data_IF_091505404201
#
_entry.id   IF_091505404201
#
_cell.length_a   1.000
_cell.length_b   1.000
_cell.length_c   1.000
_cell.angle_alpha   90.00
_cell.angle_beta   90.00
_cell.angle_gamma   90.00
#
_symmetry.space_group_name_H-M   'P 1'
#
loop_
_entity.id
_entity.type
_entity.pdbx_description
1 polymer ?
#
# COMPACT_ATOMS: atom_id res chain seq x y z
N UNK A 1 -44.12 -5.97 18.00
CA UNK A 1 -43.27 -5.65 16.94
C UNK A 1 -43.86 -5.74 15.18
N UNK A 2 -44.16 -5.01 14.67
CA UNK A 2 -44.71 -5.42 13.10
C UNK A 2 -43.56 -5.77 12.73
N UNK A 3 -44.15 -6.32 11.05
CA UNK A 3 -43.02 -6.95 10.19
C UNK A 3 -41.90 -5.94 10.01
N UNK A 4 -42.34 -4.90 9.71
CA UNK A 4 -41.14 -3.38 9.05
C UNK A 4 -39.82 -3.44 10.51
N UNK A 5 -40.43 -3.36 11.42
CA UNK A 5 -39.76 -3.07 12.53
C UNK A 5 -38.70 -4.63 12.98
N UNK A 6 -39.23 -5.36 12.26
CA UNK A 6 -38.61 -6.72 12.41
C UNK A 6 -37.80 -6.56 11.15
N UNK A 7 -38.54 -6.50 10.34
CA UNK A 7 -37.23 -6.82 8.67
C UNK A 7 -35.98 -5.54 9.22
N UNK A 8 -36.05 -4.11 9.81
CA UNK A 8 -35.37 -3.68 10.07
C UNK A 8 -33.95 -3.96 11.42
N UNK A 9 -34.79 -4.62 12.35
CA UNK A 9 -33.95 -5.37 12.83
C UNK A 9 -33.42 -6.73 12.47
N UNK A 10 -33.24 -7.20 11.74
CA UNK A 10 -32.71 -8.15 10.80
C UNK A 10 -31.67 -7.44 9.86
N UNK A 11 -31.96 -6.44 9.53
CA UNK A 11 -30.95 -6.18 8.56
C UNK A 11 -29.83 -5.71 9.17
N UNK A 12 -30.11 -4.64 10.54
CA UNK A 12 -29.19 -4.25 11.23
C UNK A 12 -28.19 -5.52 12.15
N UNK A 13 -28.79 -6.59 12.51
CA UNK A 13 -28.55 -7.50 13.34
C UNK A 13 -27.49 -8.57 12.25
N UNK A 14 -28.12 -8.52 11.00
CA UNK A 14 -27.67 -9.37 10.47
C UNK A 14 -26.03 -8.37 9.25
N UNK A 15 -26.24 -7.66 9.23
CA UNK A 15 -25.40 -6.49 8.48
C UNK A 15 -25.72 -6.53 6.86
N UNK A 16 -26.95 -7.37 6.73
CA UNK A 16 -27.00 -7.72 5.17
C UNK A 16 -27.90 -8.54 5.26
N UNK A 17 -27.87 -9.23 4.05
CA UNK A 17 -28.68 -10.95 3.75
C UNK A 17 -27.19 -11.58 2.98
N UNK A 18 -26.46 -11.48 2.56
CA UNK A 18 -25.27 -11.88 1.94
C UNK A 18 -24.11 -11.81 2.33
N UNK A 19 -23.12 -12.92 2.32
CA UNK A 19 -21.75 -12.70 2.92
C UNK A 19 -20.63 -13.01 2.28
N UNK A 20 -19.87 -12.63 1.81
CA UNK A 20 -18.71 -13.02 0.95
C UNK A 20 -17.24 -14.08 1.84
N UNK A 21 -17.40 -15.17 1.26
CA UNK A 21 -16.77 -16.21 2.20
C UNK A 21 -15.26 -16.56 1.28
N UNK A 22 -14.33 -16.90 2.16
CA UNK A 22 -12.81 -17.63 1.78
C UNK A 22 -13.09 -19.12 0.44
N UNK A 23 -12.96 -19.58 0.20
CA UNK A 23 -13.18 -21.01 -0.37
C UNK A 23 -11.56 -21.19 -0.08
N UNK A 24 -10.85 -20.41 -0.23
CA UNK A 24 -9.33 -21.37 0.32
C UNK A 24 -8.76 -20.74 1.89
N UNK A 25 -8.00 -21.38 2.89
CA UNK A 25 -7.25 -20.86 3.86
C UNK A 25 -6.25 -19.93 3.69
N UNK A 26 -5.73 -18.89 4.25
CA UNK A 26 -4.85 -18.34 3.92
C UNK A 26 -4.19 -18.15 5.71
N UNK A 27 -3.63 -18.27 6.43
CA UNK A 27 -3.17 -18.84 7.66
C UNK A 27 -1.93 -18.69 8.33
N UNK A 28 -0.70 -18.84 6.65
CA UNK A 28 0.27 -19.57 6.82
C UNK A 28 1.24 -18.72 5.18
N UNK A 29 2.37 -18.46 5.35
CA UNK A 29 2.93 -17.97 4.20
C UNK A 29 3.00 -18.50 2.81
N UNK A 30 2.87 -20.06 3.05
CA UNK A 30 2.42 -20.47 1.44
C UNK A 30 1.30 -20.25 1.30
N UNK A 31 0.64 -20.50 2.00
CA UNK A 31 -1.33 -20.46 1.19
C UNK A 31 -1.18 -18.86 1.31
N UNK A 32 -0.66 -17.55 1.94
CA UNK A 32 -0.72 -16.68 1.32
C UNK A 32 0.15 -16.85 -0.62
N UNK A 33 1.31 -17.15 -0.20
CA UNK A 33 1.32 -16.96 -1.68
C UNK A 33 0.91 -17.69 -2.82
N UNK A 34 -0.26 -18.74 -2.19
CA UNK A 34 -1.14 -19.50 -3.55
C UNK A 34 -2.05 -18.83 -3.69
N UNK A 35 -2.59 -17.82 -2.70
CA UNK A 35 -3.38 -17.15 -2.81
C UNK A 35 -3.38 -15.61 -3.69
N UNK A 36 -2.56 -15.33 -3.07
CA UNK A 36 -2.47 -13.80 -2.92
C UNK A 36 -0.58 -13.73 -3.20
N UNK A 37 -0.66 -13.19 -4.18
CA UNK A 37 1.35 -12.87 -4.33
C UNK A 37 1.18 -12.80 -5.88
N UNK A 38 2.73 -13.60 -6.36
CA UNK A 38 3.12 -13.06 -7.39
C UNK A 38 3.02 -14.62 -8.00
N UNK A 39 2.23 -15.45 -7.31
CA UNK A 39 2.37 -16.39 -8.21
C UNK A 39 0.84 -16.51 -8.92
N UNK A 40 0.31 -15.79 -8.46
CA UNK A 40 -1.27 -15.49 -9.25
C UNK A 40 -0.84 -15.07 -10.60
N UNK A 41 -0.30 -14.98 -10.63
CA UNK A 41 0.73 -14.09 -12.31
C UNK A 41 1.03 -15.18 -12.92
N UNK A 42 0.94 -16.07 -12.45
CA UNK A 42 1.09 -17.54 -12.99
C UNK A 42 -0.30 -18.12 -13.52
N UNK A 43 -0.90 -17.90 -13.27
CA UNK A 43 -2.54 -17.64 -13.96
C UNK A 43 -2.71 -16.94 -15.27
N UNK A 44 -1.93 -16.01 -14.93
CA UNK A 44 -2.11 -15.20 -15.88
C UNK A 44 -1.41 -15.75 -17.25
N UNK A 45 -0.58 -16.22 -16.85
CA UNK A 45 0.05 -16.78 -18.64
C UNK A 45 -0.68 -17.72 -18.80
N UNK A 46 -1.17 -18.11 -18.47
CA UNK A 46 -2.25 -19.04 -18.88
C UNK A 46 -4.22 -18.56 -19.22
N UNK A 47 -3.70 -17.83 -19.64
CA UNK A 47 -4.65 -17.02 -20.27
C UNK A 47 -5.97 -17.68 -20.69
N UNK A 48 -5.84 -18.89 -21.22
CA UNK A 48 -6.74 -20.02 -21.79
C UNK A 48 -7.54 -20.33 -19.85
N UNK A 49 -6.74 -20.87 -19.33
CA UNK A 49 -7.42 -21.04 -17.86
C UNK A 49 -7.99 -20.31 -16.80
N UNK A 50 -7.87 -18.96 -17.65
CA UNK A 50 -9.17 -18.20 -16.75
C UNK A 50 -9.91 -18.31 -16.80
N UNK A 51 -10.67 -18.65 -17.11
CA UNK A 51 -12.10 -19.14 -17.12
C UNK A 51 -12.51 -20.10 -16.08
N UNK A 52 -11.64 -20.50 -16.16
CA UNK A 52 -11.73 -22.30 -15.89
C UNK A 52 -11.32 -22.08 -14.55
N UNK A 53 -10.21 -21.48 -13.99
CA UNK A 53 -9.91 -21.15 -12.59
C UNK A 53 -10.14 -20.13 -11.93
N UNK A 54 -10.35 -19.53 -12.59
CA UNK A 54 -10.78 -17.76 -11.72
C UNK A 54 -12.69 -18.22 -11.70
N UNK A 55 -12.70 -17.91 -10.84
CA UNK A 55 -14.11 -18.28 -10.41
C UNK A 55 -14.92 -16.96 -10.87
N UNK A 56 -14.49 -16.72 -11.63
CA UNK A 56 -15.06 -15.48 -12.38
C UNK A 56 -16.25 -15.80 -12.83
N UNK A 57 -16.75 -16.35 -12.62
CA UNK A 57 -18.30 -16.62 -12.74
C UNK A 57 -18.94 -16.37 -11.96
N UNK A 58 -18.53 -16.46 -11.27
CA UNK A 58 -20.16 -16.41 -9.98
C UNK A 58 -19.99 -15.62 -8.80
N UNK A 59 -19.19 -14.67 -9.71
CA UNK A 59 -19.01 -14.03 -8.59
C UNK A 59 -19.54 -12.46 -8.92
N UNK A 60 -20.28 -12.15 -8.17
CA UNK A 60 -20.98 -10.86 -8.30
C UNK A 60 -20.18 -9.73 -8.06
N UNK A 61 -20.01 -8.61 -8.38
CA UNK A 61 -19.97 -7.89 -8.08
C UNK A 61 -19.50 -7.07 -7.07
N UNK A 62 -18.84 -6.66 -6.70
CA UNK A 62 -18.34 -6.21 -6.34
C UNK A 62 -17.22 -4.91 -6.31
N UNK A 63 -16.45 -5.24 -5.51
CA UNK A 63 -16.45 -3.65 -4.95
C UNK A 63 -15.11 -3.75 -4.83
N UNK A 64 -14.64 -4.40 -4.93
CA UNK A 64 -13.56 -3.40 -5.22
C UNK A 64 -12.81 -3.49 -6.37
N UNK A 65 -13.13 -2.14 -6.09
CA UNK A 65 -12.79 -1.52 -7.52
C UNK A 65 -11.50 -1.99 -7.81
N UNK A 66 -11.41 -2.64 -8.33
CA UNK A 66 -10.30 -3.23 -9.06
C UNK A 66 -10.20 -2.50 -10.89
N UNK A 67 -9.58 -1.55 -10.87
CA UNK A 67 -10.00 -1.71 -11.87
C UNK A 67 -8.72 -1.68 -12.21
N UNK A 68 -8.42 -2.40 -12.96
CA UNK A 68 -7.32 -3.36 -13.34
C UNK A 68 -7.14 -2.83 -14.76
N UNK A 69 -6.35 -1.96 -14.31
CA UNK A 69 -5.76 -1.76 -15.54
C UNK A 69 -4.19 -2.21 -15.71
N UNK A 70 -4.45 -2.46 -15.84
CA UNK A 70 -3.45 -3.07 -16.55
C UNK A 70 -1.92 -2.73 -16.02
N UNK A 71 -2.14 -2.48 -15.18
CA UNK A 71 -0.65 -1.99 -14.55
C UNK A 71 0.55 -2.96 -14.65
N UNK A 72 0.53 -3.17 -14.44
CA UNK A 72 1.63 -4.32 -14.43
C UNK A 72 1.70 -4.34 -15.68
N UNK A 73 2.76 -4.07 -16.28
CA UNK A 73 2.21 -4.09 -17.17
C UNK A 73 0.91 -5.00 -18.35
N UNK A 74 0.46 -4.17 -18.28
CA UNK A 74 -0.89 -4.37 -19.06
C UNK A 74 -0.84 -6.09 -19.46
N UNK A 75 -1.58 -7.00 -18.23
CA UNK A 75 -1.53 -8.38 -18.77
C UNK A 75 -2.97 -8.22 -18.74
N UNK A 76 -3.97 -7.09 -18.27
CA UNK A 76 -5.33 -7.17 -18.39
C UNK A 76 -6.11 -7.68 -17.52
N UNK A 77 -7.78 -6.91 -17.90
CA UNK A 77 -8.69 -7.85 -17.03
C UNK A 77 -8.57 -9.08 -16.20
N UNK A 78 -8.91 -9.80 -17.30
CA UNK A 78 -8.91 -11.31 -17.31
C UNK A 78 -7.62 -11.72 -16.20
N UNK A 79 -6.92 -11.52 -16.61
CA UNK A 79 -5.42 -12.07 -15.79
C UNK A 79 -5.57 -11.40 -14.34
N UNK A 80 -5.79 -9.77 -14.19
CA UNK A 80 -5.79 -9.45 -13.05
C UNK A 80 -6.84 -9.82 -11.74
N UNK A 81 -8.02 -10.92 -12.86
CA UNK A 81 -9.46 -11.45 -11.72
C UNK A 81 -8.36 -12.28 -10.51
N UNK A 82 -7.81 -13.58 -10.77
CA UNK A 82 -7.06 -13.68 -9.64
C UNK A 82 -6.18 -13.32 -8.51
N UNK A 83 -5.84 -12.25 -9.04
CA UNK A 83 -5.05 -11.16 -7.97
C UNK A 83 -6.27 -10.50 -7.01
N UNK A 84 -7.30 -10.30 -7.93
CA UNK A 84 -8.26 -9.17 -7.34
C UNK A 84 -8.95 -10.28 -6.40
N UNK A 85 -9.10 -11.58 -7.02
CA UNK A 85 -9.80 -12.73 -5.57
C UNK A 85 -9.05 -12.55 -4.38
N UNK A 86 -7.62 -13.08 -4.97
CA UNK A 86 -7.08 -13.16 -3.49
C UNK A 86 -6.84 -12.14 -2.46
N UNK A 87 -6.67 -10.77 -2.94
CA UNK A 87 -7.37 -9.35 -2.11
C UNK A 87 -8.38 -9.74 -1.38
N UNK A 88 -9.57 -10.46 -2.30
CA UNK A 88 -11.06 -10.41 -1.06
C UNK A 88 -10.70 -11.22 -0.33
N UNK A 89 -9.91 -12.11 -0.49
CA UNK A 89 -9.76 -13.19 0.33
C UNK A 89 -8.93 -13.09 1.82
N UNK A 90 -8.09 -11.76 1.46
CA UNK A 90 -7.23 -11.05 2.69
C UNK A 90 -8.29 -9.94 3.69
N UNK A 91 -9.05 -9.79 2.74
CA UNK A 91 -10.02 -8.76 3.21
C UNK A 91 -11.08 -9.63 4.42
N UNK A 92 -11.26 -10.70 3.68
CA UNK A 92 -12.09 -11.58 4.32
C UNK A 92 -11.07 -12.25 5.19
N UNK A 93 -10.12 -12.49 5.29
CA UNK A 93 -8.98 -13.44 6.67
C UNK A 93 -9.17 -12.75 7.56
N UNK A 94 -8.43 -11.57 7.08
CA UNK A 94 -7.79 -10.80 7.92
C UNK A 94 -8.68 -9.38 9.19
N UNK A 95 -10.06 -9.02 8.63
CA UNK A 95 -10.75 -7.90 8.59
C UNK A 95 -12.51 -8.23 8.80
N UNK A 96 -12.60 -9.57 8.47
CA UNK A 96 -13.58 -9.99 8.27
C UNK A 96 -14.96 -8.62 7.45
N UNK A 97 -13.92 -8.24 6.35
CA UNK A 97 -14.45 -7.31 5.68
C UNK A 97 -15.13 -8.27 4.36
N UNK A 98 -16.41 -7.88 3.80
CA UNK A 98 -17.06 -8.78 2.54
C UNK A 98 -16.25 -8.18 1.41
N UNK A 99 -15.49 -8.20 0.80
CA UNK A 99 -14.86 -7.90 -0.78
C UNK A 99 -15.02 -8.49 -2.10
N UNK A 100 -15.85 -7.72 -3.11
CA UNK A 100 -15.91 -8.27 -4.18
C UNK A 100 -14.96 -7.65 -5.19
N UNK A 101 -14.51 -8.77 -6.26
CA UNK A 101 -13.33 -8.40 -6.96
C UNK A 101 -14.03 -7.76 -8.57
N UNK A 102 -13.56 -6.73 -8.78
CA UNK A 102 -14.37 -5.74 -10.25
C UNK A 102 -12.65 -5.58 -10.95
N UNK A 103 -12.76 -6.31 -11.94
CA UNK A 103 -11.55 -5.61 -12.81
C UNK A 103 -12.95 -5.17 -14.17
N UNK A 104 -12.21 -3.83 -14.24
CA UNK A 104 -12.56 -3.03 -15.68
C UNK A 104 -12.08 -3.32 -16.72
N UNK A 105 -12.65 -3.55 -17.78
CA UNK A 105 -11.98 -3.96 -19.28
C UNK A 105 -11.53 -2.45 -20.15
N UNK A 106 -11.23 -1.14 -19.58
CA UNK A 106 -10.65 0.01 -20.15
C UNK A 106 -9.41 0.19 -19.32
N UNK A 107 -9.29 1.19 -20.64
CA UNK A 107 -7.64 2.41 -19.98
C UNK A 107 -8.22 3.36 -20.09
N UNK A 108 -9.50 4.04 -20.57
CA UNK A 108 -9.78 5.47 -20.37
C UNK A 108 -10.11 5.41 -19.14
N UNK A 109 -9.80 6.82 -18.55
CA UNK A 109 -9.77 7.31 -16.92
C UNK A 109 -11.26 8.05 -17.16
N UNK A 110 -11.70 8.42 -17.95
CA UNK A 110 -13.00 9.11 -17.84
C UNK A 110 -14.19 7.65 -17.79
N UNK A 111 -14.16 6.67 -18.40
CA UNK A 111 -14.84 5.49 -18.45
C UNK A 111 -14.31 4.76 -17.23
N UNK A 112 -13.34 4.95 -16.61
CA UNK A 112 -13.44 3.78 -15.52
C UNK A 112 -14.01 4.94 -14.45
N UNK A 113 -13.74 6.12 -14.32
CA UNK A 113 -14.22 7.22 -13.19
C UNK A 113 -15.74 7.11 -13.21
N UNK A 114 -16.65 6.89 -14.54
CA UNK A 114 -17.40 6.88 -14.30
C UNK A 114 -18.45 5.79 -14.34
N UNK A 115 -18.27 4.62 -14.42
CA UNK A 115 -18.19 3.03 -14.25
C UNK A 115 -18.23 2.81 -12.47
N UNK A 116 -17.08 3.06 -12.13
CA UNK A 116 -17.04 2.63 -10.19
C UNK A 116 -17.97 4.01 -10.14
N UNK A 117 -18.18 5.15 -10.20
CA UNK A 117 -19.06 5.59 -9.44
C UNK A 117 -20.46 5.42 -9.94
N UNK A 118 -20.65 4.69 -10.72
CA UNK A 118 -22.19 3.94 -11.03
C UNK A 118 -22.25 3.51 -10.43
N UNK A 119 -21.39 2.55 -9.93
CA UNK A 119 -21.39 1.17 -8.87
C UNK A 119 -21.28 1.76 -7.62
N UNK A 120 -20.76 2.78 -7.05
CA UNK A 120 -20.28 2.99 -5.95
C UNK A 120 -21.12 3.17 -4.38
N UNK A 121 -23.01 3.31 -5.13
CA UNK A 121 -24.03 3.27 -3.98
C UNK A 121 -23.91 2.05 -3.65
N UNK A 122 -23.75 0.73 -4.03
CA UNK A 122 -23.71 -0.47 -3.80
C UNK A 122 -23.00 -0.76 -2.39
N UNK A 123 -21.88 -0.17 -2.49
CA UNK A 123 -20.30 -0.63 -1.31
C UNK A 123 -20.31 0.68 -0.26
N UNK A 124 -19.86 -0.02 0.48
CA UNK A 124 -19.45 0.80 1.93
C UNK A 124 -18.04 1.73 1.21
N UNK A 125 -17.28 0.93 0.61
CA UNK A 125 -15.93 1.59 0.10
C UNK A 125 -15.16 1.19 -0.87
N UNK A 126 -14.07 1.44 -1.83
CA UNK A 126 -13.56 1.46 -3.38
C UNK A 126 -12.40 1.24 -2.84
N UNK A 127 -11.59 -0.08 -2.79
CA UNK A 127 -10.22 -0.30 -3.31
C UNK A 127 -9.56 -0.46 -4.21
N UNK A 128 -9.21 0.79 -4.76
CA UNK A 128 -8.17 0.71 -5.91
C UNK A 128 -7.01 0.12 -6.11
N UNK A 129 -6.70 -0.59 -7.31
CA UNK A 129 -5.60 -1.39 -7.27
C UNK A 129 -5.18 -1.53 -8.35
N UNK A 130 -4.16 -1.74 -8.75
CA UNK A 130 -2.88 -1.63 -10.21
C UNK A 130 -3.37 -0.99 -11.41
N UNK A 131 -3.85 0.41 -10.99
CA UNK A 131 -4.00 1.46 -11.99
C UNK A 131 -2.79 2.29 -12.05
N UNK A 132 -1.96 2.38 -12.90
CA UNK A 132 -0.87 3.46 -13.28
C UNK A 132 -0.78 4.28 -13.22
N UNK A 133 0.48 5.06 -12.81
CA UNK A 133 0.83 6.49 -12.50
C UNK A 133 0.93 6.98 -14.51
N UNK A 134 0.84 7.89 -13.99
CA UNK A 134 -0.18 9.41 -13.44
C UNK A 134 -1.44 8.98 -13.24
N UNK A 135 -2.00 8.05 -14.12
CA UNK A 135 -3.60 7.55 -14.39
C UNK A 135 -4.13 7.82 -13.06
N UNK A 136 -3.60 6.93 -12.15
CA UNK A 136 -3.98 6.61 -10.32
C UNK A 136 -4.41 8.27 -9.84
N UNK A 137 -3.44 8.98 -10.08
CA UNK A 137 -3.80 10.23 -9.21
C UNK A 137 -5.05 10.45 -9.61
N UNK A 138 -5.22 10.95 -10.39
CA UNK A 138 -6.18 12.07 -11.34
C UNK A 138 -7.79 10.38 -10.96
N UNK A 139 -7.38 9.19 -11.31
CA UNK A 139 -8.35 8.18 -10.77
C UNK A 139 -9.13 8.61 -9.65
N UNK A 140 -8.13 8.34 -8.27
CA UNK A 140 -8.66 8.35 -7.13
C UNK A 140 -8.91 9.86 -6.27
N UNK A 141 -8.32 10.81 -7.11
CA UNK A 141 -9.00 12.28 -7.01
C UNK A 141 -10.27 12.58 -7.32
N UNK A 142 -10.80 12.07 -8.41
CA UNK A 142 -12.22 12.35 -9.03
C UNK A 142 -13.23 11.52 -8.25
N UNK A 143 -12.50 10.44 -7.67
CA UNK A 143 -13.66 8.99 -6.93
C UNK A 143 -13.99 9.85 -5.61
N UNK A 144 -12.89 10.31 -5.31
CA UNK A 144 -13.34 10.76 -3.69
C UNK A 144 -14.24 12.04 -4.19
N UNK A 145 -14.09 12.80 -4.80
CA UNK A 145 -14.82 14.22 -4.88
C UNK A 145 -16.37 14.11 -5.45
N UNK A 146 -16.31 12.47 -6.15
CA UNK A 146 -17.84 12.22 -6.58
C UNK A 146 -18.45 11.13 -5.89
N UNK A 147 -17.81 10.49 -4.70
CA UNK A 147 -18.25 9.43 -4.05
C UNK A 147 -18.44 9.76 -2.26
N UNK A 148 -19.17 9.43 -1.92
CA UNK A 148 -19.86 9.54 -0.56
C UNK A 148 -18.78 8.78 0.23
N UNK A 149 -18.59 7.56 -0.35
CA UNK A 149 -18.14 6.46 0.60
C UNK A 149 -16.25 6.44 0.87
N UNK A 150 -15.28 5.98 1.22
CA UNK A 150 -14.48 5.77 0.93
C UNK A 150 -13.52 5.25 -0.33
N UNK A 151 -12.20 6.22 -0.59
CA UNK A 151 -11.80 5.40 -2.18
C UNK A 151 -10.41 5.42 -1.73
N UNK A 152 -9.56 4.25 -1.66
CA UNK A 152 -8.31 4.13 -0.91
C UNK A 152 -7.74 3.32 -2.56
N UNK A 153 -6.48 3.83 -2.87
CA UNK A 153 -5.76 3.25 -3.78
C UNK A 153 -4.45 2.43 -2.66
N UNK A 154 -4.48 1.35 -3.07
CA UNK A 154 -3.55 0.64 -1.88
C UNK A 154 -2.10 0.85 -2.54
N UNK A 155 -2.16 0.56 -3.48
CA UNK A 155 -0.48 0.96 -4.52
C UNK A 155 0.16 2.15 -3.54
N UNK A 156 -0.92 3.61 -3.23
CA UNK A 156 -0.33 4.44 -3.07
C UNK A 156 -0.19 4.15 -1.84
N UNK A 157 -1.06 4.14 -1.56
CA UNK A 157 -0.81 4.37 0.51
C UNK A 157 -0.87 3.37 1.25
N UNK A 158 -1.42 2.28 0.96
CA UNK A 158 -0.72 1.40 1.80
C UNK A 158 0.53 0.85 1.99
N UNK A 159 1.08 0.85 0.62
CA UNK A 159 2.76 1.35 0.35
C UNK A 159 3.00 1.94 1.48
N UNK A 160 2.37 3.38 1.61
CA UNK A 160 3.63 4.31 2.09
C UNK A 160 2.95 4.30 3.37
N UNK A 161 1.88 3.69 4.12
CA UNK A 161 1.80 3.61 5.59
C UNK A 161 2.44 2.56 6.13
N UNK A 162 2.17 1.52 5.45
CA UNK A 162 3.76 0.54 5.89
C UNK A 162 4.90 0.47 6.08
N UNK A 163 5.74 1.04 4.96
CA UNK A 163 6.86 1.71 4.85
C UNK A 163 7.20 3.00 6.14
N UNK A 164 6.20 3.79 6.30
CA UNK A 164 6.40 4.59 7.28
C UNK A 164 6.64 4.25 8.32
N UNK A 165 5.06 3.00 8.86
CA UNK A 165 5.65 2.10 10.31
C UNK A 165 7.14 1.30 10.41
N UNK A 166 7.60 1.19 9.69
CA UNK A 166 9.30 0.00 9.37
C UNK A 166 9.92 1.52 9.61
N UNK A 167 9.56 2.74 8.99
CA UNK A 167 11.00 3.78 9.27
C UNK A 167 10.73 3.87 10.61
N UNK A 168 9.86 4.18 11.04
CA UNK A 168 9.02 4.97 12.18
C UNK A 168 10.48 3.91 13.61
N UNK A 169 9.80 2.53 13.54
CA UNK A 169 10.80 1.86 14.29
C UNK A 169 12.22 1.93 14.12
N UNK A 170 12.79 1.64 12.95
CA UNK A 170 13.58 1.11 12.20
C UNK A 170 14.99 2.26 12.79
N UNK A 171 14.14 3.57 12.69
CA UNK A 171 15.09 4.77 13.61
C UNK A 171 14.94 4.80 14.99
N UNK A 172 13.64 4.32 15.41
CA UNK A 172 14.19 3.82 17.20
C UNK A 172 15.35 3.10 17.39
N UNK A 173 15.83 2.08 16.77
CA UNK A 173 16.33 1.38 16.87
C UNK A 173 18.14 1.48 16.71
N UNK A 174 17.78 2.44 15.42
CA UNK A 174 19.50 3.26 15.61
C UNK A 174 19.39 4.50 16.20
N UNK A 175 18.67 5.30 16.77
CA UNK A 175 18.48 6.59 17.72
C UNK A 175 18.81 7.51 16.67
N UNK A 176 18.36 7.76 15.76
CA UNK A 176 17.98 8.72 14.68
C UNK A 176 16.38 9.37 14.64
N UNK A 177 16.65 10.50 14.33
CA UNK A 177 14.87 10.73 14.39
C UNK A 177 14.87 11.51 12.94
N UNK A 178 13.90 10.92 12.42
CA UNK A 178 12.89 11.46 11.14
C UNK A 178 13.32 12.75 10.66
N UNK A 179 13.33 14.05 11.37
CA UNK A 179 13.53 14.91 11.10
C UNK A 179 15.31 15.52 10.64
N UNK A 180 15.64 14.35 11.21
CA UNK A 180 17.21 14.53 10.88
C UNK A 180 17.54 14.10 9.70
N UNK A 181 16.64 12.97 9.49
CA UNK A 181 17.70 11.90 8.62
C UNK A 181 17.63 12.17 7.23
N UNK A 182 18.38 11.80 6.42
CA UNK A 182 18.44 11.85 4.61
C UNK A 182 18.26 10.57 4.27
N UNK A 183 17.38 10.96 3.47
CA UNK A 183 15.84 9.70 3.13
C UNK A 183 16.18 9.91 1.54
N UNK A 184 16.33 8.97 0.85
CA UNK A 184 16.70 8.75 -0.64
C UNK A 184 15.22 8.06 -0.85
N UNK A 185 14.57 8.24 -1.78
CA UNK A 185 13.62 7.12 -2.30
C UNK A 185 13.62 7.12 -3.92
N UNK A 186 14.04 5.82 -4.05
CA UNK A 186 14.09 5.20 -5.50
C UNK A 186 13.02 4.79 -6.66
N UNK A 187 12.47 5.47 -7.06
CA UNK A 187 11.04 5.20 -7.85
C UNK A 187 10.19 6.22 -7.73
N UNK A 188 9.61 7.15 -8.50
CA UNK A 188 8.97 8.49 -8.47
C UNK A 188 7.62 8.26 -9.46
N UNK A 189 6.62 6.64 -8.85
CA UNK A 189 5.51 6.71 -9.59
C UNK A 189 4.82 6.46 -8.68
N UNK A 190 3.92 5.72 -8.33
CA UNK A 190 2.38 5.96 -7.74
C UNK A 190 2.85 5.73 -6.03
N UNK A 191 3.44 4.99 -6.13
CA UNK A 191 4.13 4.25 -4.99
C UNK A 191 4.90 4.93 -4.19
N UNK A 192 5.72 5.27 -4.97
CA UNK A 192 7.30 6.52 -4.05
C UNK A 192 6.78 7.96 -3.76
N UNK A 193 6.24 8.82 -4.99
CA UNK A 193 5.61 9.66 -4.63
C UNK A 193 4.81 9.55 -3.68
N UNK A 194 3.97 8.33 -2.70
CA UNK A 194 2.92 8.37 -1.70
C UNK A 194 3.63 8.22 -0.73
N UNK A 195 4.90 7.09 -0.56
CA UNK A 195 5.81 7.05 -0.09
C UNK A 195 6.37 8.75 0.70
N UNK A 196 7.14 9.02 -0.29
CA UNK A 196 7.49 11.00 0.11
C UNK A 196 6.51 11.19 0.71
N UNK A 197 5.38 12.02 -0.25
CA UNK A 197 4.34 12.32 0.82
C UNK A 197 3.97 11.92 2.14
N UNK A 198 4.03 10.51 2.29
CA UNK A 198 4.06 10.56 3.67
C UNK A 198 4.57 10.84 4.85
N UNK A 199 5.68 10.33 4.50
CA UNK A 199 7.09 10.94 5.40
C UNK A 199 7.30 11.70 5.29
N UNK A 200 6.88 12.96 4.29
CA UNK A 200 7.09 14.59 4.48
C UNK A 200 5.74 14.80 5.85
N UNK A 201 4.87 14.21 5.74
CA UNK A 201 3.90 14.82 6.98
C UNK A 201 4.47 13.70 8.25
N UNK A 202 5.09 13.14 8.29
CA UNK A 202 5.87 12.78 9.45
C UNK A 202 6.58 13.04 10.32
N UNK A 203 7.15 14.08 9.26
CA UNK A 203 8.17 15.16 9.98
C UNK A 203 9.68 15.03 9.34
N UNK A 204 9.89 14.43 8.21
CA UNK A 204 10.95 14.37 7.55
C UNK A 204 10.87 15.60 6.63
N UNK A 205 12.75 15.90 6.50
CA UNK A 205 12.65 17.66 5.95
C UNK A 205 13.71 17.25 5.30
N UNK A 206 14.56 16.25 5.00
CA UNK A 206 15.85 16.02 3.94
C UNK A 206 15.16 14.83 3.17
N UNK A 207 14.74 14.76 2.53
CA UNK A 207 13.90 13.58 1.15
C UNK A 207 14.27 14.36 -0.12
N UNK A 208 14.81 13.31 -0.88
CA UNK A 208 14.88 13.31 -2.16
C UNK A 208 14.23 12.18 -3.00
N UNK A 209 13.86 12.31 -4.24
CA UNK A 209 13.37 11.18 -5.11
C UNK A 209 13.82 11.39 -5.89
N UNK A 210 14.30 10.10 -6.21
CA UNK A 210 15.21 9.55 -7.81
C UNK A 210 14.33 8.76 -8.61
N UNK A 211 14.43 8.80 -9.97
CA UNK A 211 13.59 8.05 -11.00
C UNK A 211 14.80 7.82 -12.06
N UNK A 212 14.73 6.86 -13.31
CA UNK A 212 15.00 7.01 -14.39
C UNK A 212 16.21 8.12 -14.47
N UNK A 213 15.74 9.32 -14.60
CA UNK A 213 16.36 9.98 -14.90
C UNK A 213 17.16 10.87 -13.86
N UNK A 214 17.23 10.16 -12.61
CA UNK A 214 18.30 10.63 -11.63
C UNK A 214 17.58 11.54 -10.71
N UNK A 215 18.20 12.48 -9.92
CA UNK A 215 17.67 12.85 -8.74
C UNK A 215 16.67 14.12 -9.37
N UNK A 216 15.36 13.60 -8.49
CA UNK A 216 14.18 14.73 -8.89
C UNK A 216 14.33 16.28 -8.48
N UNK A 217 14.33 16.99 -9.17
CA UNK A 217 14.62 18.76 -8.59
C UNK A 217 13.09 19.76 -9.44
N UNK A 218 13.47 20.57 -8.49
CA UNK A 218 12.19 21.53 -9.01
C UNK A 218 12.68 22.21 -10.32
N UNK A 219 11.60 22.10 -11.47
CA UNK A 219 11.75 22.26 -12.35
C UNK A 219 12.21 21.50 -13.53
N UNK A 220 12.73 20.17 -13.08
CA UNK A 220 13.49 19.73 -14.10
C UNK A 220 12.50 19.47 -15.36
N UNK A 221 12.87 19.25 -16.96
CA UNK A 221 12.08 19.11 -17.60
C UNK A 221 11.01 17.97 -17.73
N UNK A 222 11.84 16.91 -17.47
CA UNK A 222 10.77 15.68 -17.29
C UNK A 222 9.42 15.22 -16.13
N UNK A 223 9.62 16.26 -15.25
CA UNK A 223 8.83 16.13 -13.98
C UNK A 223 7.26 16.23 -15.00
N UNK A 224 6.88 15.22 -13.95
CA UNK A 224 5.12 14.91 -14.21
C UNK A 224 4.66 16.59 -13.24
N UNK A 225 3.16 16.52 -13.45
CA UNK A 225 2.49 16.95 -12.09
C UNK A 225 2.75 16.91 -11.07
N UNK A 226 2.76 15.42 -10.38
CA UNK A 226 3.12 14.88 -9.15
C UNK A 226 4.38 15.43 -8.80
N UNK A 227 4.99 14.78 -9.68
CA UNK A 227 6.76 14.71 -9.05
C UNK A 227 7.00 16.05 -9.00
N UNK A 228 6.62 17.43 -9.88
CA UNK A 228 6.88 18.71 -9.74
C UNK A 228 6.21 18.94 -8.33
N UNK A 229 5.43 18.41 -8.07
CA UNK A 229 4.42 19.06 -6.43
C UNK A 229 5.37 18.41 -5.65
N UNK A 230 6.03 17.39 -5.50
CA UNK A 230 6.45 16.79 -4.55
C UNK A 230 8.46 17.55 -4.62
N UNK A 231 8.78 17.84 -6.07
CA UNK A 231 9.96 18.55 -5.84
C UNK A 231 10.28 20.26 -5.27
N UNK A 232 8.67 20.67 -5.23
CA UNK A 232 8.41 22.35 -4.28
C UNK A 232 8.61 21.85 -2.35
N UNK A 233 8.76 20.90 -2.26
CA UNK A 233 8.88 20.37 -0.86
C UNK A 233 10.08 19.66 -0.49
N UNK A 234 10.83 18.71 -1.38
CA UNK A 234 11.78 17.95 -1.24
C UNK A 234 13.21 18.44 -2.01
N UNK A 235 14.39 17.88 -1.66
CA UNK A 235 15.43 18.21 -2.72
C UNK A 235 16.10 19.82 -2.36
N UNK A 236 15.75 20.45 -1.21
CA UNK A 236 15.61 22.21 -1.12
C UNK A 236 16.87 22.22 -1.77
N UNK A 237 17.79 21.57 -1.16
CA UNK A 237 19.30 21.98 -1.88
C UNK A 237 19.39 22.10 -3.85
N UNK A 238 17.92 21.04 -4.32
CA UNK A 238 18.37 21.36 -5.47
C UNK A 238 19.36 20.27 -5.98
N UNK A 239 19.58 19.50 -5.18
CA UNK A 239 20.62 18.53 -5.87
C UNK A 239 20.47 17.96 -7.38
N UNK A 240 21.53 17.95 -7.98
CA UNK A 240 20.80 16.64 -9.32
C UNK A 240 21.92 15.64 -9.62
N UNK A 241 21.74 14.71 -10.32
CA UNK A 241 23.07 13.57 -10.07
C UNK A 241 22.00 12.46 -10.54
N UNK A 242 22.79 11.37 -9.85
CA UNK A 242 22.24 10.15 -10.45
C UNK A 242 21.81 9.36 -8.83
N UNK A 243 21.85 7.94 -8.53
CA UNK A 243 21.21 7.45 -7.71
C UNK A 243 22.55 7.15 -6.52
N UNK A 244 23.56 6.71 -7.30
CA UNK A 244 24.86 6.58 -6.41
C UNK A 244 24.81 8.10 -5.70
N UNK A 245 24.70 8.72 -6.97
CA UNK A 245 24.96 10.79 -5.84
C UNK A 245 24.22 10.95 -4.69
N UNK A 246 23.02 10.78 -4.82
CA UNK A 246 21.57 10.58 -3.65
C UNK A 246 22.23 9.92 -2.74
N UNK A 247 22.89 8.40 -3.12
CA UNK A 247 23.09 7.66 -1.68
C UNK A 247 24.03 8.11 -0.85
N UNK A 248 25.29 8.80 -1.59
CA UNK A 248 26.17 9.44 -0.45
C UNK A 248 25.89 10.25 0.67
N UNK A 249 26.37 9.51 1.67
CA UNK A 249 25.94 9.88 2.90
C UNK A 249 24.79 9.87 3.40
N UNK A 250 23.65 9.40 2.35
CA UNK A 250 22.22 8.92 3.10
C UNK A 250 22.13 8.46 4.45
N UNK A 251 21.08 8.21 5.31
CA UNK A 251 20.63 7.35 6.20
C UNK A 251 19.78 6.47 5.58
N UNK A 252 18.98 6.60 4.84
CA UNK A 252 17.53 5.74 4.28
C UNK A 252 17.70 5.58 2.68
N UNK A 253 17.76 4.41 2.54
CA UNK A 253 17.26 4.34 1.43
C UNK A 253 15.95 3.50 0.89
N UNK A 254 14.69 3.85 -0.11
CA UNK A 254 13.25 2.83 0.00
C UNK A 254 13.74 2.89 -1.42
N UNK A 255 13.23 1.50 -1.90
CA UNK A 255 13.21 1.66 -3.66
C UNK A 255 12.06 0.84 -4.28
N UNK A 256 11.20 1.17 -4.63
CA UNK A 256 9.72 1.22 -5.41
C UNK A 256 10.23 0.97 -6.77
N UNK A 257 11.05 0.55 -7.13
CA UNK A 257 11.27 0.79 -8.84
C UNK A 257 12.03 -0.26 -9.27
N UNK A 258 12.59 -1.10 -9.61
CA UNK A 258 13.85 -1.92 -10.59
C UNK A 258 14.54 -2.91 -9.82
N UNK A 259 15.00 -4.04 -9.79
CA UNK A 259 15.81 -5.06 -9.17
C UNK A 259 17.09 -4.27 -9.87
N UNK A 260 18.31 -4.89 -8.60
CA UNK A 260 19.07 -4.66 -8.83
C UNK A 260 20.41 -3.04 -9.27
N UNK A 261 19.65 -2.33 -8.94
CA UNK A 261 19.55 -1.16 -8.79
C UNK A 261 20.82 -0.35 -7.99
N UNK A 262 20.68 -0.92 -6.84
CA UNK A 262 21.77 -0.39 -5.87
C UNK A 262 23.22 -1.40 -5.23
N UNK A 263 23.98 -1.14 -5.50
CA UNK A 263 25.52 -1.81 -5.34
C UNK A 263 26.16 -1.78 -4.16
N UNK A 264 26.88 -2.99 -3.59
CA UNK A 264 27.65 -2.63 -2.44
C UNK A 264 28.36 -1.57 -2.19
N UNK A 265 29.12 -0.75 -3.34
CA UNK A 265 29.67 0.54 -2.99
C UNK A 265 28.40 1.51 -2.48
N UNK A 266 27.57 1.74 -3.29
CA UNK A 266 26.34 2.74 -2.67
C UNK A 266 25.92 2.94 -1.70
N UNK A 267 26.11 1.37 -1.18
CA UNK A 267 25.41 0.98 0.33
C UNK A 267 26.64 1.71 1.05
N UNK A 268 27.90 1.20 0.96
CA UNK A 268 28.85 1.53 1.45
C UNK A 268 29.48 3.27 1.91
N UNK A 269 28.84 4.02 0.69
CA UNK A 269 29.00 5.07 1.02
C UNK A 269 27.80 6.01 1.51
N UNK A 270 26.90 5.29 2.08
CA UNK A 270 25.70 5.62 2.99
C UNK A 270 25.95 5.87 4.43
N UNK A 271 25.46 6.69 4.79
CA UNK A 271 25.79 7.32 6.83
C UNK A 271 25.82 6.08 7.27
N UNK A 272 26.52 6.28 8.17
CA UNK A 272 26.32 4.78 9.52
C UNK A 272 25.03 4.76 9.82
N UNK A 273 24.69 3.40 10.37
CA UNK A 273 23.85 2.64 10.85
C UNK A 273 22.90 2.97 9.66
N UNK A 274 23.11 2.75 8.75
CA UNK A 274 21.79 2.77 7.49
C UNK A 274 20.74 1.60 7.53
N UNK A 275 19.88 2.79 7.14
CA UNK A 275 18.47 1.55 6.62
C UNK A 275 17.69 1.37 5.43
N UNK A 276 18.16 -0.16 4.96
CA UNK A 276 17.62 0.12 3.56
C UNK A 276 16.19 -0.85 2.99
N UNK A 277 15.01 -0.03 2.41
CA UNK A 277 13.87 -0.92 1.99
C UNK A 277 13.65 -1.09 0.76
N UNK A 278 14.64 -1.86 -0.13
CA UNK A 278 14.80 -2.61 -0.98
C UNK A 278 13.68 -3.34 -1.44
N UNK A 279 11.98 -2.89 -2.11
CA UNK A 279 11.16 -3.14 -2.26
C UNK A 279 10.75 -3.90 -3.97
N UNK A 280 11.33 -3.34 -4.31
CA UNK A 280 10.90 -3.81 -5.88
C UNK A 280 10.80 -5.30 -5.59
N UNK A 281 9.83 -6.22 -6.24
CA UNK A 281 9.60 -7.48 -6.48
C UNK A 281 9.45 -7.76 -7.73
N UNK A 282 10.00 -8.91 -8.36
CA UNK A 282 10.05 -10.00 -6.97
C UNK A 282 11.91 -10.02 -6.45
N UNK A 283 12.68 -9.25 -7.12
CA UNK A 283 14.18 -9.30 -6.92
C UNK A 283 14.32 -7.96 -6.72
N UNK A 284 14.76 -7.88 -5.75
CA UNK A 284 14.79 -6.81 -4.91
C UNK A 284 16.09 -5.40 -5.24
N UNK A 285 16.22 -4.62 -5.21
CA UNK A 285 17.09 -3.30 -5.75
C UNK A 285 18.64 -3.62 -5.44
N UNK A 286 18.36 -4.30 -3.83
CA UNK A 286 19.87 -5.10 -3.63
C UNK A 286 19.15 -6.25 -2.52
N UNK A 287 20.03 -7.36 -2.49
CA UNK A 287 19.56 -8.34 -1.35
C UNK A 287 19.96 -8.21 -0.03
N UNK A 288 18.86 -8.14 1.00
CA UNK A 288 19.47 -8.13 2.27
C UNK A 288 20.50 -8.37 2.91
N UNK A 289 20.96 -9.51 2.25
CA UNK A 289 22.57 -10.41 2.81
C UNK A 289 23.50 -9.60 2.32
N UNK A 290 23.24 -8.98 0.80
CA UNK A 290 24.27 -8.31 0.26
C UNK A 290 24.48 -6.70 0.85
N UNK A 291 23.45 -6.04 1.54
CA UNK A 291 23.34 -4.75 2.08
C UNK A 291 24.20 -5.17 3.26
N UNK A 292 23.70 -6.07 4.15
CA UNK A 292 24.29 -6.20 5.49
C UNK A 292 25.82 -6.61 5.49
N UNK A 293 26.76 -6.84 4.70
CA UNK A 293 27.33 -7.40 4.30
C UNK A 293 28.54 -6.23 4.25
N UNK A 294 27.78 -5.09 3.93
CA UNK A 294 28.35 -4.16 3.71
C UNK A 294 28.46 -2.59 4.39
N UNK A 295 27.88 -3.02 5.38
CA UNK A 295 27.52 -2.35 6.31
C UNK A 295 25.95 -1.51 6.77
N UNK A 296 24.77 -2.00 6.14
CA UNK A 296 23.66 -1.73 6.24
C UNK A 296 23.40 -1.99 8.25
N UNK A 297 22.46 -1.41 8.46
CA UNK A 297 22.39 -1.50 10.07
C UNK A 297 21.27 -2.44 9.80
N UNK A 298 19.86 -2.03 9.04
CA UNK A 298 18.26 -2.89 9.00
C UNK A 298 17.67 -2.79 7.85
N UNK A 299 17.51 -4.15 7.37
CA UNK A 299 17.44 -4.00 5.71
C UNK A 299 15.55 -4.72 6.06
N UNK A 300 14.92 -4.48 5.30
CA UNK A 300 13.69 -4.30 5.50
C UNK A 300 12.99 -5.06 3.86
N UNK A 301 12.13 -5.46 3.09
CA UNK A 301 12.02 -5.98 1.97
C UNK A 301 10.32 -6.06 1.75
N UNK A 302 10.09 -6.51 0.35
CA UNK A 302 8.83 -7.33 0.11
C UNK A 302 8.91 -8.71 0.31
N UNK A 303 9.92 -9.18 0.28
CA UNK A 303 9.62 -10.57 0.19
C UNK A 303 9.43 -11.20 1.66
N UNK A 304 9.16 -12.33 1.52
CA UNK A 304 8.57 -13.03 2.68
C UNK A 304 9.29 -13.93 3.32
N UNK A 305 10.30 -14.52 2.20
CA UNK A 305 11.26 -15.22 2.56
C UNK A 305 12.88 -14.56 3.48
N UNK A 306 12.26 -13.32 3.57
CA UNK A 306 13.34 -12.29 4.69
C UNK A 306 12.81 -12.03 5.92
N UNK A 307 13.62 -11.47 6.85
CA UNK A 307 13.41 -10.68 8.09
C UNK A 307 12.69 -9.15 7.56
N UNK A 308 11.67 -8.34 8.51
CA UNK A 308 11.16 -7.42 8.09
C UNK A 308 10.69 -7.25 6.81
N UNK A 309 9.41 -8.28 6.54
CA UNK A 309 8.48 -8.03 5.51
C UNK A 309 7.66 -6.53 5.65
N UNK A 310 8.03 -5.82 4.26
CA UNK A 310 6.84 -4.45 4.66
C UNK A 310 6.17 -5.06 3.18
N UNK A 311 4.81 -5.67 4.01
CA UNK A 311 3.97 -6.24 3.21
C UNK A 311 2.25 -5.44 3.47
N UNK A 312 1.37 -4.84 2.45
CA UNK A 312 0.68 -4.04 2.29
C UNK A 312 -0.64 -4.78 3.50
N UNK A 313 -0.63 -6.08 3.54
CA UNK A 313 -1.68 -6.95 4.10
C UNK A 313 -1.39 -6.47 5.55
N UNK A 314 -0.79 -5.47 6.24
CA UNK A 314 -0.47 -4.72 7.25
C UNK A 314 -1.43 -3.95 7.50
N UNK A 315 -2.02 -3.03 6.47
CA UNK A 315 -2.94 -1.53 6.09
C UNK A 315 -3.78 -2.16 5.98
N UNK A 316 -4.27 -2.42 4.54
CA UNK A 316 -5.58 -2.16 3.83
C UNK A 316 -6.99 -2.98 4.64
N UNK A 317 -6.73 -4.24 4.97
CA UNK A 317 -7.72 -5.07 5.88
C UNK A 317 -8.28 -4.12 6.75
N UNK A 318 -7.58 -3.47 8.08
CA UNK A 318 -7.60 -2.52 8.54
C UNK A 318 -8.13 -1.78 8.72
N UNK A 319 -7.40 -0.91 8.03
CA UNK A 319 -8.11 0.30 7.68
C UNK A 319 -9.71 0.27 7.06
N UNK A 320 -9.76 -0.82 6.54
CA UNK A 320 -11.13 -0.12 5.60
C UNK A 320 -12.14 -0.81 6.74
N UNK A 321 -11.80 -1.83 7.76
CA UNK A 321 -12.24 -2.54 8.84
C UNK A 321 -12.64 -1.25 9.65
N UNK A 322 -11.83 -0.16 10.19
CA UNK A 322 -11.76 1.04 10.99
C UNK A 322 -13.19 1.66 9.92
N UNK A 323 -12.77 2.40 8.82
CA UNK A 323 -13.58 2.87 8.45
C UNK A 323 -14.80 2.43 8.24
N UNK A 324 -15.02 1.50 7.67
CA UNK A 324 -16.29 0.72 7.43
C UNK A 324 -17.50 0.45 8.91
N UNK A 325 -16.54 0.50 9.95
CA UNK A 325 -17.39 0.59 11.53
C UNK A 325 -18.08 2.11 11.85
N UNK A 326 -17.16 2.71 11.17
CA UNK A 326 -17.76 3.92 11.93
C UNK A 326 -18.39 4.82 10.31
N UNK A 327 -18.76 4.33 9.22
CA UNK A 327 -19.47 4.59 8.10
C UNK A 327 -18.43 6.14 7.42
N UNK A 328 -17.84 5.35 7.35
CA UNK A 328 -16.96 6.93 7.40
C UNK A 328 -16.63 7.57 5.87
N UNK A 329 -17.04 8.45 5.23
CA UNK A 329 -17.03 9.53 4.45
C UNK A 329 -15.95 8.93 3.58
N UNK A 330 -14.85 8.89 3.92
CA UNK A 330 -13.09 9.10 3.29
C UNK A 330 -11.99 8.51 4.19
N UNK A 331 -11.36 8.11 3.19
CA UNK A 331 -10.25 7.54 4.01
C UNK A 331 -9.20 8.85 3.93
N UNK A 332 -8.75 9.45 4.99
CA UNK A 332 -8.13 10.93 4.86
C UNK A 332 -6.68 10.55 5.57
N UNK A 333 -5.54 11.80 5.43
CA UNK A 333 -4.36 11.72 6.27
C UNK A 333 -4.90 11.48 7.26
N UNK A 334 -5.06 11.97 8.52
CA UNK A 334 -5.21 11.77 9.19
C UNK A 334 -5.48 9.96 9.74
N UNK A 335 -6.54 9.52 9.00
CA UNK A 335 -6.82 7.99 9.35
C UNK A 335 -5.25 7.20 8.51
N UNK A 336 -4.64 7.82 7.59
CA UNK A 336 -3.49 6.84 7.51
C UNK A 336 -2.06 7.27 8.36
N UNK A 337 -2.27 8.30 9.06
CA UNK A 337 -1.35 8.62 9.82
C UNK A 337 -1.74 7.59 10.64
N UNK A 338 -2.89 7.67 11.56
CA UNK A 338 -3.14 6.57 12.42
C UNK A 338 -2.95 5.01 12.74
N UNK A 339 -2.84 4.93 11.31
CA UNK A 339 -2.61 3.51 10.81
C UNK A 339 -1.01 3.12 10.85
N UNK A 340 -0.58 4.25 10.11
CA UNK A 340 1.13 4.26 10.27
C UNK A 340 1.09 3.76 11.45
N UNK A 341 0.88 4.65 13.08
CA UNK A 341 1.46 4.39 13.94
C UNK A 341 1.17 3.45 15.07
N UNK A 342 -0.38 2.88 14.56
CA UNK A 342 -0.88 1.61 15.24
C UNK A 342 0.13 0.33 14.47
N UNK A 343 0.44 0.39 13.63
CA UNK A 343 1.35 -0.87 12.96
C UNK A 343 2.52 -1.04 13.74
N UNK A 344 3.25 0.22 13.94
CA UNK A 344 4.37 0.52 14.46
C UNK A 344 4.37 -0.36 16.17
N UNK A 345 3.54 0.24 16.60
CA UNK A 345 2.88 0.26 17.85
C UNK A 345 2.91 -1.45 18.21
N UNK A 346 2.45 -2.06 17.30
CA UNK A 346 2.40 -3.54 17.76
C UNK A 346 3.93 -4.39 18.19
N UNK A 347 4.79 -3.69 17.24
CA UNK A 347 6.40 -3.79 18.24
C UNK A 347 6.75 -3.19 19.55
N UNK A 348 6.25 -3.91 20.63
CA UNK A 348 6.45 -3.22 21.82
C UNK A 348 8.48 -2.93 21.76
N UNK A 349 9.01 -1.52 22.76
CA UNK A 349 9.94 -1.25 22.27
C UNK A 349 11.07 -2.09 23.08
N UNK A 350 10.64 -3.18 24.17
CA UNK A 350 11.36 -3.80 24.47
C UNK A 350 11.69 -5.70 23.66
N UNK A 351 10.54 -5.50 22.41
CA UNK A 351 11.21 -6.18 21.40
C UNK A 351 11.24 -5.76 20.14
N UNK A 352 11.90 -5.14 20.19
CA UNK A 352 12.05 -3.97 19.11
C UNK A 352 13.76 -4.45 18.69
N UNK A 353 14.15 -4.59 17.38
CA UNK A 353 15.71 -5.08 17.18
C UNK A 353 15.90 -4.97 15.73
N UNK A 354 17.01 -5.16 15.25
CA UNK A 354 17.41 -5.01 13.60
C UNK A 354 16.55 -5.93 12.92
N UNK A 355 16.13 -6.91 13.19
CA UNK A 355 15.37 -8.34 12.21
C UNK A 355 13.86 -8.17 12.85
N UNK A 356 13.25 -6.97 13.89
CA UNK A 356 11.93 -7.37 13.98
C UNK A 356 11.43 -5.47 14.51
N UNK A 357 11.52 -5.07 13.17
CA UNK A 357 11.09 -3.67 12.78
C UNK A 357 9.13 -3.85 12.60
N UNK A 358 8.94 -4.90 11.99
CA UNK A 358 7.41 -4.10 11.83
C UNK A 358 6.62 -5.63 12.23
N UNK A 359 5.50 -5.80 12.38
CA UNK A 359 5.17 -6.96 12.70
C UNK A 359 4.74 -7.98 11.72
N UNK A 360 5.12 -9.76 11.90
CA UNK A 360 4.52 -10.17 11.11
C UNK A 360 3.08 -10.13 10.10
N UNK A 361 3.02 -10.59 8.60
CA UNK A 361 1.52 -10.46 8.29
C UNK A 361 0.60 -11.25 9.04
N UNK A 362 0.78 -12.06 9.82
CA UNK A 362 -0.47 -13.18 10.61
C UNK A 362 -0.17 -12.69 11.82
N UNK A 363 0.13 -11.69 12.34
CA UNK A 363 -0.38 -11.23 13.49
C UNK A 363 -1.53 -11.11 13.61
N UNK A 364 -2.04 -11.33 14.55
CA UNK A 364 -3.52 -11.03 14.28
C UNK A 364 -3.96 -9.80 15.70
N UNK A 365 -3.05 -9.24 15.98
CA UNK A 365 -3.59 -7.88 16.56
C UNK A 365 -3.21 -6.77 15.59
N UNK A 366 -2.88 -6.74 14.71
CA UNK A 366 -2.41 -5.45 13.62
C UNK A 366 -3.66 -5.13 13.03
N UNK A 367 -4.70 -6.37 12.46
CA UNK A 367 -5.97 -5.21 12.13
C UNK A 367 -6.71 -5.02 13.12
N UNK A 368 -7.00 -5.48 14.08
CA UNK A 368 -7.71 -4.65 15.24
C UNK A 368 -7.21 -3.59 15.00
N UNK A 369 -5.45 -3.02 15.93
CA UNK A 369 -5.29 -2.24 16.25
C UNK A 369 -5.41 -0.91 15.41
N UNK A 370 -5.27 -1.63 13.99
CA UNK A 370 -5.36 -0.55 12.57
C UNK A 370 -6.84 0.10 12.83
N UNK A 371 -7.68 -0.91 13.18
CA UNK A 371 -9.25 -0.37 12.73
C UNK A 371 -9.37 0.57 13.57
N UNK A 372 -9.23 0.20 14.80
CA UNK A 372 -9.53 1.24 16.41
C UNK A 372 -8.90 2.51 15.99
N UNK A 373 -7.67 2.51 15.83
CA UNK A 373 -6.86 3.67 15.19
C UNK A 373 -7.40 4.47 14.62
N UNK A 374 -7.69 4.21 13.03
CA UNK A 374 -8.42 4.35 12.35
C UNK A 374 -9.64 4.68 12.25
N UNK A 375 -10.61 4.42 13.48
CA UNK A 375 -11.94 4.66 13.60
C UNK A 375 -12.06 5.99 14.11
N UNK A 376 -10.66 6.24 15.20
CA UNK A 376 -11.00 7.40 16.57
C UNK A 376 -10.34 8.48 15.39
N UNK A 377 -9.32 8.27 14.39
CA UNK A 377 -9.28 9.25 13.55
C UNK A 377 -10.04 10.21 12.65
N UNK A 378 -11.10 8.84 12.21
CA UNK A 378 -11.70 9.13 11.61
C UNK A 378 -13.42 10.17 12.30
N UNK A 379 -13.82 10.01 13.45
CA UNK A 379 -14.42 10.42 14.33
C UNK A 379 -13.57 11.89 14.76
N UNK A 380 -12.28 11.75 14.95
CA UNK A 380 -11.58 13.46 15.33
C UNK A 380 -11.62 14.31 14.27
N UNK A 381 -11.07 13.57 12.78
CA UNK A 381 -11.27 14.44 11.56
C UNK A 381 -12.75 14.46 11.39
N UNK A 382 -13.25 14.15 11.58
CA UNK A 382 -14.76 14.61 11.08
C UNK A 382 -15.47 13.79 10.23
N UNK A 383 -14.91 12.49 9.89
CA UNK A 383 -15.94 11.91 8.56
C UNK A 383 -16.46 10.65 8.73
N UNK A 384 -16.59 10.60 10.68
CA UNK A 384 -17.29 9.36 10.56
C UNK A 384 -18.55 10.06 10.69
N UNK A 385 -19.34 8.57 10.66
CA UNK A 385 -21.22 9.10 10.50
C UNK A 385 -21.52 8.52 12.03
N UNK A 386 -20.75 7.61 12.37
CA UNK A 386 -21.46 6.55 13.53
C UNK A 386 -20.70 6.66 14.61
#
# INVERSE_FOLDING_TARGET
MDINEKAMQLHAERRGKIEVISRVSVTNREELSLAYXXXXXXXXXXXXXXXXXXXXXXXXXXXXXXXXXXXXXXIGPEAAMPVMEGKCCLFKTFAGVDAFPLCIKTQDTDELVKTIHLLSSSFGGINLEDISAPRCFEVEKRLKKLCDIPVFHDDQHGTAIVAGAALHNALKCVGKRIQDVRIIINGAGAAGLSIGNHLLSMGAKNLVMVDKAGIIYEGAPDNNTAQEAIALRSNLDKKQGTLADALAGADVFIGVSAPKLVSADMVRSMARDAILFPMANPTPEIFPEEALAVGARIVGSGRSDYPNQINNVLAFPGIFRGALDVRASDINDAMCTAATYAIAAIVADSELREDYIIPGPFDKRVALAVAESVSAAARTSGVARI
#
